data_IF_996678528222
#
_entry.id   IF_996678528222
#
_cell.length_a   1.000
_cell.length_b   1.000
_cell.length_c   1.000
_cell.angle_alpha   90.00
_cell.angle_beta   90.00
_cell.angle_gamma   90.00
#
_symmetry.space_group_name_H-M   'P 1'
#
loop_
_entity.id
_entity.type
_entity.pdbx_description
1 polymer ?
#
# COMPACT_ATOMS: atom_id res chain seq x y z
N UNK A 1 -3.03 -4.40 -2.27
CA UNK A 1 -2.07 -4.30 -3.30
C UNK A 1 -2.98 -3.66 -4.58
N UNK A 2 -2.05 -2.68 -5.18
CA UNK A 2 -2.88 -2.61 -6.33
C UNK A 2 -2.58 -3.73 -7.51
N UNK A 3 -4.27 -3.81 -8.01
CA UNK A 3 -4.01 -5.00 -8.85
C UNK A 3 -3.97 -4.61 -10.06
N UNK A 4 -2.99 -4.28 -10.76
CA UNK A 4 -2.64 -3.64 -11.99
C UNK A 4 -3.18 -4.23 -13.09
N UNK A 5 -3.69 -5.56 -12.86
CA UNK A 5 -3.95 -6.56 -13.99
C UNK A 5 -5.71 -6.14 -14.50
N UNK A 6 -6.52 -5.52 -13.68
CA UNK A 6 -7.54 -4.86 -14.27
C UNK A 6 -8.04 -3.37 -14.42
N UNK A 7 -8.19 -3.28 -16.13
CA UNK A 7 -8.64 -2.24 -15.89
C UNK A 7 -9.63 -1.40 -15.47
N UNK A 8 -10.00 -2.05 -14.61
CA UNK A 8 -11.00 -0.82 -13.45
C UNK A 8 -10.26 -0.80 -12.47
N UNK A 9 -9.06 -1.14 -11.65
CA UNK A 9 -8.32 -0.99 -10.60
C UNK A 9 -7.75 0.77 -10.63
N UNK A 10 -8.19 1.58 -11.18
CA UNK A 10 -7.86 3.21 -10.94
C UNK A 10 -9.31 3.92 -11.16
N UNK A 11 -10.26 3.45 -11.40
CA UNK A 11 -11.48 3.85 -12.09
C UNK A 11 -12.72 3.88 -10.83
N UNK A 12 -13.05 5.63 -10.35
CA UNK A 12 -13.75 6.18 -9.10
C UNK A 12 -15.34 4.98 -9.45
N UNK A 13 -15.67 4.52 -8.40
CA UNK A 13 -17.03 3.59 -8.63
C UNK A 13 -18.19 5.21 -9.62
N UNK A 14 -18.99 4.71 -9.79
CA UNK A 14 -19.94 5.78 -10.57
C UNK A 14 -20.80 6.07 -9.54
N UNK A 15 -20.91 5.60 -8.53
CA UNK A 15 -21.72 5.97 -6.97
C UNK A 15 -20.85 6.11 -5.81
N UNK A 16 -21.06 6.84 -5.25
CA UNK A 16 -20.18 7.27 -3.85
C UNK A 16 -20.41 5.80 -2.67
N UNK A 17 -19.48 5.87 -1.81
CA UNK A 17 -19.63 5.03 -1.28
C UNK A 17 -21.05 5.05 -0.21
N UNK A 18 -20.74 4.21 0.53
CA UNK A 18 -22.04 4.48 2.24
C UNK A 18 -20.97 4.33 3.18
N UNK A 19 -21.28 4.92 3.82
CA UNK A 19 -20.50 5.35 5.00
C UNK A 19 -19.68 4.22 5.63
N UNK A 20 -20.61 2.88 5.96
CA UNK A 20 -19.84 1.61 5.76
C UNK A 20 -19.54 1.00 5.06
N UNK A 21 -19.62 1.35 3.96
CA UNK A 21 -18.34 1.00 2.77
C UNK A 21 -16.78 1.94 2.97
N UNK A 22 -17.23 2.96 3.46
CA UNK A 22 -15.92 4.07 3.55
C UNK A 22 -15.54 3.76 4.69
N UNK A 23 -16.00 3.49 5.59
CA UNK A 23 -15.52 2.82 7.46
C UNK A 23 -14.43 1.39 6.76
N UNK A 24 -15.13 0.95 5.85
CA UNK A 24 -14.33 -0.32 5.52
C UNK A 24 -13.49 -0.29 4.98
N UNK A 25 -13.12 0.39 3.84
CA UNK A 25 -12.34 0.72 2.81
C UNK A 25 -11.19 1.52 3.42
N UNK A 26 -11.34 2.25 4.98
CA UNK A 26 -10.32 3.12 5.29
C UNK A 26 -9.94 1.93 6.09
N UNK A 27 -10.37 0.92 6.55
CA UNK A 27 -9.54 0.39 7.28
C UNK A 27 -8.78 -0.95 6.70
N UNK A 28 -9.29 -0.81 5.20
CA UNK A 28 -8.18 -2.12 5.00
C UNK A 28 -6.85 -1.30 4.10
N UNK A 29 -7.12 -0.04 3.90
CA UNK A 29 -6.09 1.17 3.84
C UNK A 29 -5.04 1.07 4.52
N UNK A 30 -5.49 0.89 6.05
CA UNK A 30 -4.72 1.30 6.90
C UNK A 30 -4.07 -0.27 7.23
N UNK A 31 -4.72 -1.25 6.92
CA UNK A 31 -4.19 -2.83 6.75
C UNK A 31 -2.79 -2.60 5.40
N UNK A 32 -2.93 -2.28 4.68
CA UNK A 32 -2.19 -2.23 3.56
C UNK A 32 -0.99 -1.31 3.82
N UNK A 33 -1.16 -0.28 4.22
CA UNK A 33 -0.13 0.47 4.99
C UNK A 33 1.04 -0.01 5.69
N UNK A 34 0.30 -0.64 6.54
CA UNK A 34 1.10 -1.49 7.51
C UNK A 34 2.36 -2.54 7.19
N UNK A 35 1.40 -3.42 6.02
CA UNK A 35 2.06 -4.56 4.97
C UNK A 35 2.97 -4.03 4.72
N UNK A 36 3.05 -2.44 3.93
CA UNK A 36 3.71 -2.15 3.29
C UNK A 36 5.03 -1.83 3.55
N UNK A 37 5.16 -1.60 4.61
CA UNK A 37 5.87 -0.70 6.21
C UNK A 37 6.53 -1.78 6.36
N UNK A 38 6.23 -3.50 6.46
CA UNK A 38 7.14 -4.26 6.95
C UNK A 38 7.65 -4.47 5.75
N UNK A 39 6.82 -4.91 4.74
CA UNK A 39 7.88 -5.16 2.90
C UNK A 39 8.80 -4.25 3.10
N UNK A 40 8.67 -3.34 3.16
CA UNK A 40 10.22 -2.08 2.65
C UNK A 40 11.32 -2.36 3.95
N UNK A 41 11.18 -2.37 5.03
CA UNK A 41 11.81 -3.10 6.43
C UNK A 41 12.14 -4.40 6.00
N UNK A 42 11.92 -5.26 5.79
CA UNK A 42 12.15 -6.43 5.27
C UNK A 42 13.48 -6.61 4.37
N UNK A 43 13.00 -5.73 3.05
CA UNK A 43 13.94 -5.86 1.98
C UNK A 43 15.27 -5.12 2.26
N UNK A 44 14.88 -4.08 3.36
CA UNK A 44 16.33 -3.10 3.75
C UNK A 44 17.17 -3.90 4.71
N UNK A 45 16.38 -4.79 5.24
CA UNK A 45 17.52 -6.01 5.87
C UNK A 45 17.77 -6.66 5.31
N UNK A 46 17.59 -7.39 3.81
CA UNK A 46 17.81 -8.18 2.98
C UNK A 46 18.41 -7.72 1.84
N UNK A 47 19.11 -6.64 2.20
CA UNK A 47 20.33 -6.10 0.89
C UNK A 47 21.53 -5.57 1.93
N UNK A 48 22.74 -5.59 0.82
CA UNK A 48 23.64 -4.53 1.21
C UNK A 48 23.99 -3.33 0.47
N UNK A 49 22.70 -3.00 -0.34
CA UNK A 49 23.09 -1.45 -1.47
C UNK A 49 22.64 -0.81 -0.25
N UNK A 50 23.54 0.02 0.38
CA UNK A 50 23.54 1.13 1.28
C UNK A 50 21.88 2.85 0.91
N UNK A 51 22.36 2.52 -0.68
CA UNK A 51 21.32 3.93 -1.31
C UNK A 51 20.06 2.99 -1.52
N UNK A 52 19.83 1.48 -1.49
CA UNK A 52 18.50 1.17 -1.64
C UNK A 52 18.30 0.83 -0.09
N UNK A 53 18.31 0.86 0.82
CA UNK A 53 17.77 1.09 2.71
C UNK A 53 17.67 2.42 2.65
N UNK A 54 18.90 3.23 2.20
CA UNK A 54 18.21 4.63 2.61
C UNK A 54 16.72 5.06 2.43
N UNK A 55 17.00 4.65 0.82
CA UNK A 55 15.35 5.14 -0.06
C UNK A 55 14.21 4.02 0.69
N UNK A 56 14.21 2.77 1.00
CA UNK A 56 13.43 1.83 1.75
C UNK A 56 12.88 2.15 3.10
N UNK A 57 13.93 2.98 3.81
CA UNK A 57 13.70 3.22 5.18
C UNK A 57 12.97 4.86 5.25
N UNK A 58 13.53 5.38 4.23
CA UNK A 58 12.74 6.99 4.04
C UNK A 58 11.32 6.75 3.49
N UNK A 59 10.71 5.24 2.82
CA UNK A 59 9.44 4.88 2.57
C UNK A 59 8.74 4.65 3.35
N UNK A 60 9.12 4.16 4.46
CA UNK A 60 8.41 3.04 5.58
C UNK A 60 8.17 3.94 6.61
#
# INVERSE_FOLDING_TARGET
MPDFGTPFSGLKKEQKLTKEELIRAIRFLVSAEYEAIQLYMQLAESTDDELAKDVLVDIA
#
